data_IF_568652882749
#
_entry.id   IF_568652882749
#
_cell.length_a   1.000
_cell.length_b   1.000
_cell.length_c   1.000
_cell.angle_alpha   90.00
_cell.angle_beta   90.00
_cell.angle_gamma   90.00
#
_symmetry.space_group_name_H-M   'P 1'
#
loop_
_entity.id
_entity.type
_entity.pdbx_description
1 polymer ?
#
# COMPACT_ATOMS: atom_id res chain seq x y z
N UNK A 1 -1.84 2.49 11.75
CA UNK A 1 -2.85 2.45 10.91
C UNK A 1 -4.12 2.81 11.64
N UNK A 2 -4.82 3.90 11.79
CA UNK A 2 -6.45 3.99 12.35
C UNK A 2 -7.35 3.57 11.71
N UNK A 3 -8.58 3.19 11.94
CA UNK A 3 -9.72 2.82 11.64
C UNK A 3 -11.01 2.94 12.57
N UNK A 4 -12.24 3.01 11.79
CA UNK A 4 -13.30 2.92 12.99
C UNK A 4 -13.63 1.67 13.33
N UNK A 5 -12.88 0.64 12.48
CA UNK A 5 -13.50 -0.98 13.15
C UNK A 5 -11.89 -1.38 13.08
N UNK A 6 -11.10 -0.82 14.01
CA UNK A 6 -9.94 -1.78 14.10
C UNK A 6 -9.74 -2.87 14.47
N UNK A 7 -8.38 -4.02 14.38
CA UNK A 7 -8.20 -5.14 15.08
C UNK A 7 -8.12 -4.75 16.48
N UNK A 8 -7.23 -3.77 16.40
CA UNK A 8 -6.31 -3.31 17.92
C UNK A 8 -6.85 -2.11 18.38
N UNK A 9 -7.71 -2.04 19.67
CA UNK A 9 -8.31 -0.92 20.22
C UNK A 9 -8.15 0.49 20.46
N UNK A 10 -6.62 0.22 20.07
CA UNK A 10 -5.88 0.93 20.66
C UNK A 10 -5.68 2.67 18.98
N UNK A 11 -6.17 1.26 17.98
CA UNK A 11 -6.23 2.55 16.63
C UNK A 11 -7.29 2.91 16.37
N UNK A 12 -8.63 2.58 17.28
CA UNK A 12 -9.87 2.95 17.06
C UNK A 12 -9.83 4.86 17.00
N UNK A 13 -9.95 5.48 15.84
CA UNK A 13 -10.72 7.05 15.72
C UNK A 13 -11.46 7.77 16.64
N UNK A 14 -11.40 8.68 17.14
CA UNK A 14 -11.92 9.12 18.01
C UNK A 14 -13.45 9.87 17.57
N UNK A 15 -12.89 9.68 15.80
CA UNK A 15 -14.36 10.72 15.28
C UNK A 15 -14.30 10.00 13.92
N UNK A 16 -14.83 9.05 13.62
CA UNK A 16 -14.77 8.21 12.33
C UNK A 16 -15.24 9.24 11.19
N UNK A 17 -15.48 10.58 10.98
CA UNK A 17 -15.84 11.36 9.94
C UNK A 17 -14.07 11.65 9.78
N UNK A 18 -13.07 12.07 10.77
CA UNK A 18 -11.82 12.23 10.29
C UNK A 18 -10.84 11.82 10.44
N UNK A 19 -10.09 11.69 9.47
CA UNK A 19 -9.01 10.59 9.13
C UNK A 19 -8.06 11.38 10.38
N UNK A 20 -6.56 10.47 10.62
CA UNK A 20 -5.49 10.68 11.56
C UNK A 20 -4.79 10.16 10.91
N UNK A 21 -3.45 10.56 10.36
CA UNK A 21 -2.37 9.80 9.26
C UNK A 21 -2.77 8.78 8.29
N UNK A 22 -2.08 7.74 8.57
CA UNK A 22 -2.92 6.52 8.00
C UNK A 22 -4.27 5.94 8.73
N UNK A 23 -5.23 5.94 7.15
CA UNK A 23 -6.83 5.82 7.97
C UNK A 23 -7.17 4.66 7.17
N UNK A 24 -8.00 3.48 7.66
CA UNK A 24 -8.59 3.03 6.87
C UNK A 24 -10.41 3.04 7.58
N UNK A 25 -11.10 2.85 6.39
CA UNK A 25 -12.41 3.52 7.09
C UNK A 25 -13.39 2.31 6.40
N UNK A 26 -14.44 1.93 7.62
CA UNK A 26 -15.73 1.23 7.27
C UNK A 26 -16.41 2.37 6.88
N UNK A 27 -16.96 2.30 5.37
CA UNK A 27 -18.21 2.96 5.35
C UNK A 27 -19.12 2.05 5.29
N UNK A 28 -19.53 1.10 5.78
CA UNK A 28 -21.00 0.12 5.79
C UNK A 28 -21.00 0.00 6.89
N UNK A 29 -20.17 0.57 8.49
CA UNK A 29 -20.33 0.18 9.58
C UNK A 29 -21.79 1.64 10.09
N UNK A 30 -22.37 0.98 11.07
CA UNK A 30 -23.97 1.28 11.32
C UNK A 30 -23.88 2.55 11.53
N UNK A 31 -22.43 3.27 11.80
CA UNK A 31 -22.22 5.05 12.22
C UNK A 31 -22.49 5.42 10.59
N UNK A 32 -22.80 5.32 9.74
CA UNK A 32 -22.38 5.53 8.65
C UNK A 32 -23.72 5.07 7.37
N UNK A 33 -24.51 4.22 7.82
CA UNK A 33 -25.49 3.69 6.73
C UNK A 33 -26.74 3.92 7.86
N UNK A 34 -27.23 4.07 8.86
CA UNK A 34 -28.53 4.84 9.61
C UNK A 34 -29.01 6.12 8.40
N UNK A 35 -30.68 5.29 8.43
CA UNK A 35 -31.45 5.76 6.91
C UNK A 35 -30.75 6.51 5.92
N UNK A 36 -29.55 5.35 5.12
CA UNK A 36 -29.02 5.54 3.69
C UNK A 36 -29.11 4.52 3.30
N UNK A 37 -28.90 4.19 1.74
CA UNK A 37 -28.49 2.95 1.41
C UNK A 37 -26.75 2.56 1.69
N UNK A 38 -26.19 1.23 1.86
CA UNK A 38 -25.15 0.75 2.52
C UNK A 38 -24.17 1.50 1.10
N UNK A 39 -22.99 1.76 1.03
CA UNK A 39 -21.58 2.04 0.28
C UNK A 39 -21.99 1.29 -0.53
N UNK A 40 -22.18 0.01 -0.44
CA UNK A 40 -22.03 -1.27 -2.00
C UNK A 40 -22.86 -1.10 -2.87
N UNK A 41 -24.21 -0.23 -2.37
CA UNK A 41 -25.52 0.17 -3.38
C UNK A 41 -25.51 1.51 -3.97
N UNK A 42 -24.99 2.94 -3.17
CA UNK A 42 -25.01 3.79 -3.80
C UNK A 42 -23.82 4.34 -2.97
N UNK A 43 -22.94 5.46 -4.08
CA UNK A 43 -21.72 5.38 -3.68
C UNK A 43 -22.23 7.08 -3.29
N UNK A 44 -22.82 7.82 -2.98
CA UNK A 44 -23.08 9.40 -2.26
C UNK A 44 -21.97 9.38 -1.16
N UNK A 45 -21.75 8.58 -0.23
CA UNK A 45 -20.97 8.37 0.67
C UNK A 45 -19.64 8.52 0.67
N UNK A 46 -19.30 7.20 -0.16
CA UNK A 46 -17.53 7.16 -1.03
C UNK A 46 -17.67 8.26 -1.89
N UNK A 47 -18.05 8.95 -2.19
CA UNK A 47 -17.85 10.42 -3.70
C UNK A 47 -17.42 11.24 -2.55
N UNK A 48 -18.50 11.80 -1.46
CA UNK A 48 -18.47 12.94 -0.35
C UNK A 48 -17.00 12.03 0.36
N UNK A 49 -16.52 11.13 0.92
CA UNK A 49 -15.03 10.97 1.24
C UNK A 49 -14.31 10.84 0.38
N UNK A 50 -14.17 10.95 -0.73
CA UNK A 50 -13.26 10.50 -1.86
C UNK A 50 -12.71 11.91 -2.00
N UNK A 51 -13.92 12.90 -1.77
CA UNK A 51 -13.44 14.25 -1.92
C UNK A 51 -12.91 15.02 -0.97
N UNK A 52 -13.33 14.76 0.55
CA UNK A 52 -12.63 15.31 1.58
C UNK A 52 -11.40 15.06 1.33
N UNK A 53 -11.17 13.36 1.37
CA UNK A 53 -9.63 13.26 1.53
C UNK A 53 -9.13 13.93 0.38
N UNK A 54 -8.91 13.89 -0.34
CA UNK A 54 -8.60 14.65 -1.79
C UNK A 54 -8.23 15.63 -1.67
N UNK A 55 -8.63 16.45 -0.94
CA UNK A 55 -8.75 17.93 -0.43
C UNK A 55 -7.49 18.50 0.58
N UNK A 56 -7.54 17.46 1.48
CA UNK A 56 -6.70 17.23 2.50
C UNK A 56 -5.19 17.49 1.85
N UNK A 57 -4.13 18.56 1.70
CA UNK A 57 -2.83 18.86 1.54
C UNK A 57 -1.83 17.28 2.20
N UNK A 58 -1.92 16.96 3.33
CA UNK A 58 -1.11 15.40 3.73
C UNK A 58 -1.73 14.17 2.99
N UNK A 59 -3.05 14.36 2.29
CA UNK A 59 -3.02 12.83 1.89
C UNK A 59 -2.33 12.51 0.27
N UNK A 60 -1.82 11.63 0.28
CA UNK A 60 -1.09 11.53 -1.38
C UNK A 60 -1.32 10.35 -1.98
N UNK A 61 -2.15 9.54 -1.07
CA UNK A 61 -2.80 8.47 -1.64
C UNK A 61 -4.24 7.72 -1.41
N UNK A 62 -5.10 7.68 -1.94
CA UNK A 62 -6.43 6.98 -1.34
C UNK A 62 -6.58 5.76 -1.80
N UNK A 63 -6.99 4.71 -0.94
CA UNK A 63 -7.59 3.19 -1.83
C UNK A 63 -9.07 3.02 -1.49
N UNK A 64 -9.42 2.00 -2.72
CA UNK A 64 -10.55 2.46 -2.70
C UNK A 64 -11.04 0.87 -2.71
N UNK A 65 -12.41 0.21 -2.45
CA UNK A 65 -12.69 -0.93 -3.27
C UNK A 65 -13.63 -0.93 -4.60
N UNK A 66 -14.06 -1.64 -4.89
CA UNK A 66 -15.27 -1.67 -6.40
C UNK A 66 -15.91 -3.35 -6.40
N UNK A 67 -16.77 -3.36 -5.11
CA UNK A 67 -17.18 -4.80 -5.22
C UNK A 67 -18.64 -5.03 -6.28
N UNK A 68 -18.43 -5.48 -6.84
CA UNK A 68 -19.41 -6.52 -8.02
C UNK A 68 -19.96 -7.63 -7.39
N UNK A 69 -20.89 -8.05 -8.45
CA UNK A 69 -22.15 -8.91 -8.04
C UNK A 69 -23.57 -8.19 -7.67
N UNK A 70 -24.22 -9.69 -7.45
CA UNK A 70 -25.84 -9.35 -6.93
C UNK A 70 -25.96 -8.05 -5.93
N UNK A 71 -27.16 -7.74 -6.53
CA UNK A 71 -26.77 -6.35 -5.18
C UNK A 71 -26.08 -5.59 -4.84
N UNK A 72 -24.65 -5.23 -5.91
CA UNK A 72 -24.45 -4.80 -5.58
C UNK A 72 -24.91 -3.20 -6.51
N UNK A 73 -24.33 -1.80 -6.52
CA UNK A 73 -24.53 -1.31 -7.73
C UNK A 73 -24.38 -1.13 -9.13
N UNK A 74 -25.31 -0.89 -9.86
CA UNK A 74 -25.06 -1.75 -11.55
C UNK A 74 -23.80 -0.98 -12.49
N UNK A 75 -23.53 0.38 -11.81
CA UNK A 75 -22.17 0.62 -12.22
C UNK A 75 -21.67 1.08 -11.72
N UNK A 76 -20.87 0.92 -10.70
CA UNK A 76 -20.07 1.40 -9.39
C UNK A 76 -18.70 2.22 -10.00
N UNK A 77 -18.08 1.42 -11.23
CA UNK A 77 -17.02 2.25 -11.90
C UNK A 77 -17.49 3.70 -12.32
N UNK A 78 -18.83 3.53 -13.25
CA UNK A 78 -19.17 4.77 -13.88
C UNK A 78 -19.49 5.84 -13.05
N UNK A 79 -19.87 5.76 -12.02
CA UNK A 79 -19.85 6.86 -11.27
C UNK A 79 -18.64 7.29 -10.41
N UNK A 80 -17.95 6.44 -9.83
CA UNK A 80 -16.63 6.80 -9.46
C UNK A 80 -15.88 7.44 -10.17
N UNK A 81 -15.74 7.30 -11.44
CA UNK A 81 -14.46 7.58 -12.57
C UNK A 81 -14.63 8.63 -12.50
N UNK A 82 -15.39 9.42 -12.75
CA UNK A 82 -15.49 11.35 -12.89
C UNK A 82 -15.02 12.00 -12.04
N UNK A 83 -15.45 11.10 -10.74
CA UNK A 83 -15.44 11.71 -9.39
C UNK A 83 -13.63 11.60 -8.83
N UNK A 84 -13.22 10.33 -9.20
CA UNK A 84 -11.56 10.38 -9.18
C UNK A 84 -10.90 11.09 -9.81
N UNK A 85 -11.07 11.52 -11.45
CA UNK A 85 -10.32 12.33 -12.13
C UNK A 85 -10.70 13.93 -12.12
N UNK A 86 -11.67 14.18 -11.11
CA UNK A 86 -11.56 15.62 -10.85
C UNK A 86 -10.81 15.76 -9.54
N UNK A 87 -10.82 14.38 -8.62
CA UNK A 87 -10.46 14.61 -7.51
C UNK A 87 -8.47 14.86 -7.76
N UNK A 88 -8.01 13.42 -8.46
CA UNK A 88 -6.36 13.89 -9.04
C UNK A 88 -6.46 15.48 -9.79
N UNK A 89 -7.46 15.14 -10.52
CA UNK A 89 -7.25 17.11 -11.29
C UNK A 89 -6.65 18.29 -10.29
N UNK A 90 -7.67 18.07 -9.15
CA UNK A 90 -7.50 19.35 -8.45
C UNK A 90 -6.36 19.14 -7.51
N UNK A 91 -6.06 18.25 -7.00
CA UNK A 91 -4.62 17.85 -6.23
C UNK A 91 -3.80 18.24 -7.75
N UNK A 92 -3.57 17.47 -8.67
CA UNK A 92 -2.47 18.25 -9.42
C UNK A 92 -2.33 19.84 -9.78
N UNK A 93 -3.54 20.56 -9.90
CA UNK A 93 -3.52 22.07 -9.83
C UNK A 93 -3.19 22.80 -8.80
N UNK A 94 -3.02 22.10 -7.35
CA UNK A 94 -2.72 22.47 -6.56
C UNK A 94 -1.30 22.30 -6.31
N UNK A 95 -0.47 21.52 -7.33
CA UNK A 95 0.78 21.40 -7.04
C UNK A 95 0.95 19.84 -5.89
N UNK A 96 0.06 19.00 -5.94
CA UNK A 96 -0.15 17.85 -5.04
C UNK A 96 0.01 16.99 -5.63
N UNK A 97 0.59 15.39 -5.18
CA UNK A 97 0.49 14.25 -5.73
C UNK A 97 -0.75 13.94 -5.22
N UNK A 98 -1.42 13.15 -5.80
CA UNK A 98 -2.36 12.27 -5.40
C UNK A 98 -2.62 11.07 -6.39
N UNK A 99 -2.41 9.43 -5.74
CA UNK A 99 -2.43 8.20 -6.11
C UNK A 99 -3.84 8.22 -5.79
N UNK A 100 -4.58 7.50 -6.49
CA UNK A 100 -5.64 6.58 -6.13
C UNK A 100 -5.67 5.33 -7.03
N UNK A 101 -5.46 4.61 -5.70
CA UNK A 101 -5.88 2.67 -5.90
C UNK A 101 -6.89 2.02 -6.20
N UNK A 102 -7.91 1.40 -6.97
CA UNK A 102 -8.75 0.62 -6.90
C UNK A 102 -8.53 -0.72 -6.49
N UNK A 103 -9.16 -1.79 -5.95
CA UNK A 103 -9.04 -2.33 -5.71
C UNK A 103 -11.24 -2.89 -6.45
N UNK A 104 -10.74 -4.19 -7.64
CA UNK A 104 -11.96 -4.34 -7.82
C UNK A 104 -11.94 -5.78 -7.70
N UNK A 105 -13.40 -5.99 -6.55
CA UNK A 105 -13.56 -7.19 -6.39
C UNK A 105 -15.12 -8.44 -6.53
N UNK A 106 -14.66 -9.05 -7.35
CA UNK A 106 -15.56 -9.53 -8.46
C UNK A 106 -15.38 -10.52 -9.47
N UNK A 107 -16.16 -11.53 -10.21
CA UNK A 107 -16.09 -12.36 -11.23
C UNK A 107 -16.16 -11.61 -12.44
N UNK A 108 -15.67 -12.02 -13.75
CA UNK A 108 -16.17 -12.32 -14.76
C UNK A 108 -17.82 -12.79 -15.22
N UNK A 109 -18.73 -13.13 -14.78
CA UNK A 109 -19.83 -13.51 -14.66
C UNK A 109 -20.67 -12.90 -13.98
N UNK A 110 -20.37 -11.38 -12.91
CA UNK A 110 -20.82 -10.37 -12.51
C UNK A 110 -21.59 -9.68 -13.39
N UNK A 111 -22.77 -9.00 -13.40
CA UNK A 111 -23.77 -8.50 -13.84
C UNK A 111 -22.93 -7.03 -14.60
N UNK A 112 -22.46 -6.02 -13.91
CA UNK A 112 -21.95 -5.07 -13.92
C UNK A 112 -20.76 -5.02 -15.34
N UNK A 113 -19.78 -6.56 -15.11
CA UNK A 113 -19.09 -6.73 -16.21
C UNK A 113 -17.62 -6.23 -16.10
N UNK A 114 -16.91 -7.35 -15.18
CA UNK A 114 -15.25 -6.95 -14.50
C UNK A 114 -14.64 -6.04 -15.20
N UNK A 115 -13.86 -6.50 -16.61
CA UNK A 115 -13.43 -5.86 -17.91
C UNK A 115 -14.03 -4.77 -17.92
N UNK A 116 -15.16 -3.90 -18.10
CA UNK A 116 -15.84 -2.73 -18.56
C UNK A 116 -15.38 -1.72 -16.87
N UNK A 117 -15.59 -2.22 -16.09
CA UNK A 117 -15.17 -1.46 -14.88
C UNK A 117 -14.03 -1.50 -14.51
N UNK A 118 -12.75 -2.34 -14.44
CA UNK A 118 -11.67 -2.20 -14.61
C UNK A 118 -11.26 -1.06 -15.48
N UNK A 119 -11.53 -1.35 -17.38
CA UNK A 119 -10.92 -0.33 -17.53
C UNK A 119 -11.37 1.40 -17.42
N UNK A 120 -12.96 1.41 -17.53
CA UNK A 120 -13.64 2.60 -16.75
C UNK A 120 -12.68 3.92 -15.51
N UNK A 121 -12.29 2.67 -14.52
CA UNK A 121 -11.64 3.17 -13.72
C UNK A 121 -10.42 3.29 -13.74
N UNK A 122 -9.22 2.89 -14.61
CA UNK A 122 -8.25 3.09 -15.62
C UNK A 122 -8.37 4.54 -16.36
N UNK A 123 -9.31 4.47 -16.93
CA UNK A 123 -9.58 5.75 -17.73
C UNK A 123 -9.67 6.71 -16.81
N UNK A 124 -10.29 6.70 -16.08
CA UNK A 124 -9.87 7.76 -15.15
C UNK A 124 -8.63 8.02 -14.12
N UNK A 125 -7.83 7.29 -14.63
CA UNK A 125 -6.21 7.26 -13.91
C UNK A 125 -5.92 6.87 -12.71
N UNK A 126 -6.79 6.28 -12.33
CA UNK A 126 -6.91 4.94 -11.13
C UNK A 126 -5.90 4.19 -11.31
N UNK A 127 -5.29 3.66 -10.25
CA UNK A 127 -4.62 2.65 -10.43
C UNK A 127 -5.45 1.38 -10.00
N UNK A 128 -5.77 0.57 -10.40
CA UNK A 128 -6.56 -0.73 -10.17
C UNK A 128 -5.74 -1.79 -10.43
N UNK A 129 -6.25 -2.61 -9.66
CA UNK A 129 -5.66 -4.08 -8.83
C UNK A 129 -6.95 -5.24 -8.95
N UNK A 130 -6.79 -6.36 -8.70
CA UNK A 130 -8.00 -7.19 -8.89
C UNK A 130 -7.88 -8.51 -7.63
N UNK A 131 -6.31 -7.79 -7.19
CA UNK A 131 -6.18 -8.69 -5.68
C UNK A 131 -5.60 -7.55 -4.60
N UNK A 132 -6.12 -8.31 -3.17
CA UNK A 132 -5.94 -7.62 -2.32
C UNK A 132 -4.67 -6.88 -1.85
N UNK A 133 -3.93 -8.27 -2.17
CA UNK A 133 -2.47 -8.38 -1.25
C UNK A 133 -1.35 -7.91 -2.42
N UNK A 134 -1.74 -7.41 -3.98
CA UNK A 134 -0.88 -6.89 -4.78
C UNK A 134 -1.45 -5.26 -4.33
N UNK A 135 -2.52 -5.06 -3.99
CA UNK A 135 -2.65 -3.09 -4.06
C UNK A 135 -2.22 -3.17 -2.89
N UNK A 136 -2.23 -3.66 -1.42
CA UNK A 136 -1.80 -3.39 -0.53
C UNK A 136 -0.49 -3.14 -0.04
N UNK A 137 0.33 -4.46 -0.94
CA UNK A 137 1.95 -4.39 -0.74
C UNK A 137 1.95 -3.39 -1.72
N UNK A 138 1.55 -2.56 -2.62
CA UNK A 138 1.98 -1.36 -3.62
C UNK A 138 1.63 -0.42 -3.03
N UNK A 139 0.86 -0.30 -2.20
CA UNK A 139 0.22 0.94 -1.19
C UNK A 139 1.37 1.19 0.00
N UNK A 140 2.21 0.02 0.13
CA UNK A 140 2.84 0.02 0.97
C UNK A 140 4.28 0.53 0.98
N UNK A 141 4.42 -0.06 -0.53
CA UNK A 141 5.69 0.50 -1.30
C UNK A 141 5.96 2.22 -1.70
N UNK A 142 4.33 2.76 -2.30
CA UNK A 142 4.25 3.46 -2.49
C UNK A 142 4.54 4.40 -1.09
N UNK A 143 3.89 4.48 -0.25
CA UNK A 143 4.12 4.86 1.13
C UNK A 143 6.06 4.78 1.90
N UNK A 144 6.58 4.09 1.29
CA UNK A 144 7.80 3.66 2.05
C UNK A 144 8.88 4.89 0.73
N UNK A 145 8.14 5.15 -0.58
CA UNK A 145 9.18 6.32 -1.19
C UNK A 145 8.69 7.19 -0.92
N UNK A 146 7.44 7.64 -0.63
CA UNK A 146 7.16 9.11 -0.42
C UNK A 146 7.74 9.22 1.27
N UNK A 147 7.76 8.60 1.97
CA UNK A 147 8.56 8.84 3.36
C UNK A 147 9.75 8.42 3.08
N UNK A 148 10.59 8.47 2.21
CA UNK A 148 12.16 8.46 2.06
C UNK A 148 12.62 9.03 2.69
N UNK A 149 13.71 9.25 3.89
CA UNK A 149 14.50 9.63 4.60
C UNK A 149 15.81 10.43 3.54
N UNK A 150 15.37 11.52 3.39
CA UNK A 150 16.54 12.34 2.06
C UNK A 150 17.63 12.66 2.63
N UNK A 151 18.03 12.48 3.99
CA UNK A 151 18.91 12.75 4.65
C UNK A 151 20.35 11.77 5.02
N UNK A 152 19.71 10.67 3.89
CA UNK A 152 21.04 9.79 3.88
C UNK A 152 22.27 9.96 2.50
N UNK A 153 23.54 10.20 3.20
CA UNK A 153 24.37 9.99 2.62
C UNK A 153 24.90 9.11 1.84
N UNK A 154 24.37 9.64 0.41
CA UNK A 154 24.57 8.13 -0.58
C UNK A 154 25.68 7.45 -0.69
N UNK A 155 25.49 6.51 -0.43
CA UNK A 155 26.84 5.41 -0.82
C UNK A 155 27.69 5.76 -1.83
N UNK A 156 28.88 5.71 -1.94
CA UNK A 156 29.93 5.76 -3.20
C UNK A 156 29.85 3.80 -3.56
N UNK A 157 29.08 3.57 -4.43
CA UNK A 157 28.71 2.35 -5.29
C UNK A 157 29.90 1.53 -5.98
N UNK A 158 30.88 2.97 -6.59
CA UNK A 158 32.37 2.86 -7.61
C UNK A 158 33.17 1.43 -6.46
N UNK A 159 33.02 1.85 -5.25
CA UNK A 159 34.05 1.22 -3.70
C UNK A 159 33.13 -0.63 -3.66
N UNK A 160 32.13 -1.09 -4.57
CA UNK A 160 31.94 -2.42 -4.56
C UNK A 160 32.52 -2.99 -6.49
N UNK A 161 32.73 -2.13 -6.66
CA UNK A 161 33.40 -2.40 -8.25
C UNK A 161 34.71 -2.21 -7.72
N UNK A 162 35.46 -2.10 -6.89
CA UNK A 162 37.19 -2.11 -6.48
C UNK A 162 37.39 -3.75 -6.17
N UNK A 163 38.25 -4.38 -6.10
CA UNK A 163 38.83 -5.71 -5.80
C UNK A 163 38.52 -6.07 -4.16
N UNK A 164 37.59 -7.01 -4.00
CA UNK A 164 36.70 -7.04 -2.47
C UNK A 164 38.27 -7.76 -1.74
N UNK A 165 38.01 -7.50 -0.66
CA UNK A 165 38.42 -8.44 0.34
C UNK A 165 37.44 -8.81 1.41
N UNK A 166 37.15 -10.27 1.45
CA UNK A 166 36.47 -10.96 2.72
C UNK A 166 37.15 -11.24 3.96
N UNK A 167 36.71 -11.18 5.26
CA UNK A 167 36.14 -12.11 6.47
C UNK A 167 35.60 -12.52 6.74
N UNK A 168 35.88 -13.93 6.47
CA UNK A 168 34.85 -15.13 6.91
C UNK A 168 35.23 -15.61 8.49
N UNK A 169 33.50 -15.48 8.84
CA UNK A 169 33.52 -15.96 10.06
C UNK A 169 32.59 -16.52 10.28
N UNK A 170 32.83 -17.92 10.03
CA UNK A 170 31.21 -18.91 10.57
C UNK A 170 32.37 -20.74 9.94
N UNK A 171 31.58 -21.38 8.89
CA UNK A 171 31.91 -22.01 8.04
C UNK A 171 33.18 -21.81 7.07
N UNK A 172 34.51 -22.77 7.14
CA UNK A 172 34.96 -22.64 6.89
C UNK A 172 34.89 -23.24 4.70
N UNK A 173 33.97 -23.56 4.98
CA UNK A 173 33.59 -24.05 3.19
C UNK A 173 33.49 -22.54 2.23
N UNK A 174 33.11 -21.94 2.96
CA UNK A 174 32.41 -20.38 2.69
C UNK A 174 34.11 -19.52 2.17
N UNK A 175 34.91 -19.95 3.03
CA UNK A 175 36.55 -19.22 2.77
C UNK A 175 37.39 -19.65 1.38
N UNK A 176 36.97 -21.59 1.50
CA UNK A 176 37.28 -22.14 0.46
C UNK A 176 36.60 -21.91 -1.02
N UNK A 177 35.54 -21.80 -0.85
CA UNK A 177 35.09 -21.01 -1.98
C UNK A 177 35.27 -19.58 -2.31
N UNK A 178 35.32 -18.85 -1.74
CA UNK A 178 36.20 -17.49 -1.98
C UNK A 178 37.64 -17.64 -2.58
N UNK A 179 38.38 -18.40 -1.72
CA UNK A 179 40.34 -18.84 -2.47
C UNK A 179 39.66 -19.28 -3.84
N UNK A 180 38.68 -20.36 -3.99
CA UNK A 180 38.93 -20.97 -5.42
C UNK A 180 38.34 -19.77 -6.05
N UNK A 181 37.89 -18.56 -6.03
CA UNK A 181 37.72 -17.84 -7.34
C UNK A 181 39.03 -16.72 -6.86
N UNK A 182 39.75 -16.64 -6.52
CA UNK A 182 41.13 -16.24 -6.27
C UNK A 182 40.55 -14.87 -5.35
N UNK A 183 39.73 -15.13 -5.04
CA UNK A 183 38.97 -13.61 -3.96
C UNK A 183 40.08 -13.74 -2.66
N UNK A 184 40.84 -12.41 -2.53
CA UNK A 184 41.40 -12.25 -0.74
C UNK A 184 40.40 -12.46 0.45
N UNK A 185 40.89 -13.57 1.25
CA UNK A 185 39.99 -14.10 2.20
C UNK A 185 41.36 -14.34 3.06
N UNK A 186 39.90 -13.66 4.73
CA UNK A 186 41.29 -14.28 5.86
C UNK A 186 39.76 -14.77 6.73
N UNK A 187 40.19 -16.19 6.91
CA UNK A 187 39.03 -17.07 7.56
C UNK A 187 39.50 -16.75 9.62
N UNK A 188 38.19 -16.55 10.21
CA UNK A 188 38.37 -16.46 11.50
C UNK A 188 37.91 -17.90 11.96
N UNK A 189 38.08 -18.56 12.53
CA UNK A 189 38.34 -19.84 12.92
C UNK A 189 37.36 -18.76 15.13
N UNK A 190 36.15 -18.78 14.48
CA UNK A 190 35.46 -18.25 15.48
C UNK A 190 34.26 -19.63 16.07
N UNK A 191 34.13 -19.44 17.39
CA UNK A 191 33.33 -20.50 18.01
C UNK A 191 32.71 -19.85 18.91
N UNK A 192 31.27 -20.11 19.30
CA UNK A 192 30.64 -19.74 20.68
C UNK A 192 31.23 -20.12 21.73
N UNK A 193 31.00 -19.25 22.59
CA UNK A 193 31.15 -19.54 23.95
C UNK A 193 31.05 -20.97 24.75
N UNK A 194 31.62 -21.78 24.93
CA UNK A 194 31.21 -23.30 25.60
C UNK A 194 30.02 -22.90 26.70
N UNK A 195 28.57 -23.56 26.39
CA UNK A 195 28.08 -23.88 27.36
C UNK A 195 28.03 -23.81 28.55
N UNK A 196 27.39 -23.10 29.52
CA UNK A 196 27.93 -23.49 31.32
C UNK A 196 27.06 -24.46 31.56
N UNK A 197 27.84 -25.43 32.05
CA UNK A 197 27.54 -26.78 32.74
C UNK A 197 27.03 -26.83 33.80
N UNK A 198 25.61 -26.55 34.13
CA UNK A 198 25.26 -26.14 34.94
C UNK A 198 25.13 -27.51 36.18
N UNK A 199 26.20 -27.99 36.88
CA UNK A 199 26.39 -28.55 37.95
C UNK A 199 25.53 -28.47 39.18
#
# INVERSE_FOLDING_TARGET
VYSNAPLDKRQKLENSLVSRAHTIIDLGEDEFTVGRLHPMLDNDLRIKRLHQEAADPETALILLDVVLGDGAHPDPAGELASEIAAARAAAAKAGRFLEVVVVVVGTDDDPQGMDAQVATLKGAGARVEVNNEEAVRRVGETLRRLNRVNDLTPVDLATLHEPLAAINVGLEAFADSLISQEAPVVHVDWRPPPAATNG
#
